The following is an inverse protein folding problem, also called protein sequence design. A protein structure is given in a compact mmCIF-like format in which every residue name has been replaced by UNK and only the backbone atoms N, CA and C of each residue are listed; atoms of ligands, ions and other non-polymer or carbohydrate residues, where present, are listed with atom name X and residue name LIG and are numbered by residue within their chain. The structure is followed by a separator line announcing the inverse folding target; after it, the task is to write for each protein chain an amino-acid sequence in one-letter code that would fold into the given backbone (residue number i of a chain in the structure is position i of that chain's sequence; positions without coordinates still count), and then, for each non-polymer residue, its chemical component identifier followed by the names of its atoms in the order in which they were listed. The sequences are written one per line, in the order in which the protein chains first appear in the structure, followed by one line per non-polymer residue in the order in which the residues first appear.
data_IF_823791912694
#
_entry.id   IF_823791912694
#
_cell.length_a   1.000
_cell.length_b   1.000
_cell.length_c   1.000
_cell.angle_alpha   90.00
_cell.angle_beta   90.00
_cell.angle_gamma   90.00
#
_symmetry.space_group_name_H-M   'P 1'
#
loop_
_entity.id
_entity.type
_entity.pdbx_description
1 polymer ?
#
# COMPACT_ATOMS: atom_id res chain seq x y z
N UNK A 1 -8.55 11.22 -10.02
CA UNK A 1 -8.86 10.91 -8.55
C UNK A 1 -7.90 11.53 -7.65
N UNK A 2 -8.92 11.97 -6.30
CA UNK A 2 -8.45 12.74 -5.12
C UNK A 2 -8.05 11.52 -4.11
N UNK A 3 -6.59 12.28 -3.40
CA UNK A 3 -6.58 11.16 -2.45
C UNK A 3 -6.28 11.78 -1.08
N UNK A 4 -7.20 11.28 0.05
CA UNK A 4 -7.63 10.05 -0.26
C UNK A 4 -9.22 9.65 -0.67
N UNK A 5 -9.17 8.44 -0.78
CA UNK A 5 -10.88 8.30 -1.21
C UNK A 5 -11.45 7.31 -0.09
N UNK A 6 -10.78 6.91 0.87
CA UNK A 6 -11.24 6.00 2.08
C UNK A 6 -11.15 6.56 3.40
N UNK A 7 -11.93 6.78 4.32
CA UNK A 7 -12.31 7.61 5.79
C UNK A 7 -11.08 6.78 6.79
N UNK A 8 -11.10 7.92 8.12
CA UNK A 8 -10.17 7.10 8.92
C UNK A 8 -11.06 5.78 9.66
N UNK A 9 -9.94 4.47 9.43
CA UNK A 9 -10.11 3.41 10.74
C UNK A 9 -10.03 3.48 11.92
N UNK A 10 -9.13 4.78 12.43
CA UNK A 10 -8.79 4.36 13.72
C UNK A 10 -8.19 6.00 13.96
N UNK A 11 -9.03 7.21 14.87
CA UNK A 11 -8.10 8.54 15.14
C UNK A 11 -7.87 8.29 16.81
N UNK A 12 -7.29 6.72 17.48
CA UNK A 12 -6.96 6.80 19.04
C UNK A 12 -7.25 7.67 19.31
N UNK A 13 -8.54 8.15 19.73
CA UNK A 13 -9.09 9.44 20.65
C UNK A 13 -9.68 9.01 22.23
N UNK A 14 -8.78 7.80 22.61
CA UNK A 14 -9.42 6.96 23.59
C UNK A 14 -8.20 7.06 25.15
N UNK A 15 -8.59 6.58 26.02
CA UNK A 15 -8.00 6.35 26.57
C UNK A 15 -6.83 5.09 26.46
N UNK A 16 -5.61 5.40 27.32
CA UNK A 16 -4.43 4.75 26.94
C UNK A 16 -4.48 2.89 26.74
N UNK A 17 -4.76 2.25 25.73
CA UNK A 17 -4.35 0.83 25.53
C UNK A 17 -3.57 0.54 24.70
N UNK A 18 -2.79 -1.45 25.21
CA UNK A 18 -2.65 -1.88 23.90
C UNK A 18 -1.16 -2.00 24.73
N UNK A 19 -0.20 -2.75 23.87
CA UNK A 19 -0.52 -3.04 22.16
C UNK A 19 -1.39 -4.31 22.77
N UNK A 20 -2.28 -4.51 21.37
CA UNK A 20 -2.61 -3.85 20.75
C UNK A 20 -3.25 -2.38 20.74
N UNK A 21 -3.24 -1.74 19.91
CA UNK A 21 -4.48 -0.23 20.22
C UNK A 21 -5.91 -0.54 20.45
N UNK A 22 -6.35 -1.35 19.70
CA UNK A 22 -7.76 -2.48 19.79
C UNK A 22 -7.83 -3.19 19.24
N UNK A 23 -8.81 -4.10 19.34
CA UNK A 23 -9.20 -5.25 19.29
C UNK A 23 -9.39 -5.40 17.70
N UNK A 24 -9.21 -4.14 17.02
CA UNK A 24 -9.13 -4.27 15.21
C UNK A 24 -8.02 -4.11 14.82
N UNK A 25 -7.10 -4.26 15.44
CA UNK A 25 -5.71 -4.13 15.13
C UNK A 25 -4.50 -5.42 15.61
N UNK A 26 -3.84 -6.53 14.94
CA UNK A 26 -2.85 -7.61 15.06
C UNK A 26 -1.47 -7.14 14.86
N UNK A 27 -0.56 -7.11 16.35
CA UNK A 27 0.86 -6.50 16.19
C UNK A 27 1.44 -7.71 15.25
N UNK A 28 2.77 -7.27 14.64
CA UNK A 28 4.14 -8.41 13.83
C UNK A 28 4.30 -8.67 14.97
N UNK A 29 4.52 -9.80 15.01
CA UNK A 29 4.31 -11.16 15.96
C UNK A 29 5.65 -10.68 16.57
N UNK A 30 6.05 -11.18 18.10
CA UNK A 30 6.82 -10.92 18.94
C UNK A 30 8.16 -11.92 18.89
N UNK A 31 8.98 -11.50 19.03
CA UNK A 31 9.74 -10.44 19.98
C UNK A 31 9.96 -9.03 19.34
N UNK A 32 9.88 -9.36 18.02
CA UNK A 32 10.44 -8.14 16.97
C UNK A 32 10.26 -6.78 16.87
N UNK A 33 8.50 -6.63 17.37
CA UNK A 33 8.24 -5.25 17.63
C UNK A 33 7.46 -5.47 18.58
N UNK A 34 7.85 -4.11 19.60
CA UNK A 34 6.90 -4.44 20.62
C UNK A 34 5.54 -3.91 20.97
N UNK A 35 5.19 -3.54 19.57
CA UNK A 35 3.40 -3.42 19.38
C UNK A 35 3.24 -1.70 19.32
N UNK A 36 1.93 -1.37 18.54
CA UNK A 36 1.38 -0.30 18.96
C UNK A 36 0.48 -0.09 19.83
N UNK A 37 0.02 0.98 20.62
CA UNK A 37 -0.59 1.42 21.78
C UNK A 37 -1.02 2.46 21.65
N UNK A 38 -2.04 3.48 22.19
CA UNK A 38 -2.45 4.52 22.44
C UNK A 38 -1.84 4.94 23.46
N UNK A 39 -1.48 6.29 23.49
CA UNK A 39 -1.09 6.71 24.87
C UNK A 39 -1.20 8.18 24.24
N UNK A 40 -2.27 9.25 25.04
CA UNK A 40 -2.63 10.34 25.30
C UNK A 40 -3.47 10.48 24.03
N UNK A 41 -4.16 10.01 23.42
CA UNK A 41 -4.94 9.97 22.38
C UNK A 41 -4.38 10.04 21.00
N UNK A 42 -3.23 9.27 20.92
CA UNK A 42 -2.65 9.22 20.08
C UNK A 42 -1.69 7.52 19.62
N UNK A 43 -1.40 7.10 18.44
CA UNK A 43 -0.87 6.04 18.35
C UNK A 43 0.58 5.94 18.67
N UNK A 44 1.56 5.28 19.71
CA UNK A 44 2.79 5.58 19.74
C UNK A 44 3.45 3.83 19.54
N UNK A 45 4.29 3.61 19.78
CA UNK A 45 5.28 2.59 19.62
C UNK A 45 5.25 1.85 21.05
N UNK A 46 5.51 1.14 21.28
CA UNK A 46 5.87 0.35 22.57
C UNK A 46 7.07 0.53 22.78
N UNK A 47 7.32 0.58 24.29
CA UNK A 47 8.89 0.58 24.67
C UNK A 47 9.57 -0.66 25.23
N UNK A 48 10.46 -1.35 23.77
CA UNK A 48 11.30 -1.85 24.11
C UNK A 48 12.09 -2.24 25.36
N UNK A 49 13.38 -0.51 24.91
CA UNK A 49 14.34 -0.64 25.96
C UNK A 49 14.34 0.53 26.27
N UNK A 50 15.10 1.03 27.37
CA UNK A 50 15.31 2.63 27.30
C UNK A 50 15.71 2.99 26.27
N UNK A 51 16.35 2.68 25.09
CA UNK A 51 17.13 3.83 24.05
C UNK A 51 16.10 2.97 22.53
N UNK A 52 14.96 2.08 22.72
CA UNK A 52 14.87 1.64 21.35
C UNK A 52 13.07 1.81 21.26
N UNK A 53 12.11 2.51 21.35
CA UNK A 53 10.45 2.30 21.02
C UNK A 53 10.48 1.47 19.50
N UNK A 54 9.80 0.67 19.37
CA UNK A 54 9.19 -0.10 18.07
C UNK A 54 7.40 -0.55 18.31
N UNK A 55 6.95 -0.05 16.84
CA UNK A 55 5.33 -0.60 17.33
C UNK A 55 4.82 -0.83 15.75
N UNK A 56 5.23 -2.10 15.58
CA UNK A 56 3.83 -2.78 13.64
C UNK A 56 2.65 -3.22 14.05
N UNK A 57 1.78 -2.74 13.76
CA UNK A 57 0.59 -3.43 13.79
C UNK A 57 -0.23 -3.32 11.83
N UNK A 58 -0.91 -4.05 11.87
CA UNK A 58 -1.81 -4.52 10.96
C UNK A 58 -3.55 -4.07 11.35
N UNK A 59 -4.13 -3.49 10.37
CA UNK A 59 -5.38 -3.37 11.03
C UNK A 59 -6.41 -5.04 10.08
N UNK A 60 -6.24 -5.67 11.39
CA UNK A 60 -6.82 -7.24 10.80
C UNK A 60 -8.61 -7.35 11.04
N UNK A 61 -9.37 -5.94 11.51
CA UNK A 61 -10.84 -5.79 11.09
C UNK A 61 -11.37 -6.19 9.63
N UNK A 62 -10.80 -6.02 9.13
CA UNK A 62 -10.59 -6.42 7.03
C UNK A 62 -9.51 -6.55 6.87
N UNK A 63 -9.84 -7.03 5.05
CA UNK A 63 -8.84 -7.52 4.56
C UNK A 63 -9.18 -6.81 2.56
N UNK A 64 -8.29 -5.77 2.19
CA UNK A 64 -8.45 -5.14 1.68
C UNK A 64 -8.11 -5.44 0.23
N UNK A 65 -9.13 -4.94 -0.87
CA UNK A 65 -8.75 -5.69 -2.61
C UNK A 65 -7.28 -5.48 -2.85
N UNK A 66 -7.13 -5.46 -4.17
CA UNK A 66 -6.09 -5.08 -4.76
C UNK A 66 -5.67 -3.49 -4.75
N UNK A 67 -6.64 -2.75 -5.01
CA UNK A 67 -6.64 -1.53 -5.19
C UNK A 67 -7.21 -0.86 -3.70
N UNK A 68 -6.05 -0.35 -3.07
CA UNK A 68 -5.90 -0.05 -1.51
C UNK A 68 -4.95 1.12 -1.60
N UNK A 69 -5.42 1.91 -0.39
CA UNK A 69 -4.26 2.98 0.07
C UNK A 69 -4.71 2.92 1.92
N UNK A 70 -3.47 3.75 2.47
CA UNK A 70 -3.14 4.09 3.60
C UNK A 70 -2.14 5.43 4.03
N UNK A 71 -2.89 6.07 5.07
CA UNK A 71 -2.65 7.64 5.53
C UNK A 71 -2.70 7.72 7.37
N UNK A 72 -1.80 8.38 7.28
CA UNK A 72 -2.05 8.86 8.47
C UNK A 72 -1.31 10.21 8.95
N UNK A 73 -1.58 11.00 9.98
CA UNK A 73 -1.16 12.10 10.12
C UNK A 73 -0.76 12.13 11.56
N UNK A 74 0.62 12.62 11.06
CA UNK A 74 1.66 12.70 12.11
C UNK A 74 1.41 13.60 13.56
N UNK A 75 1.23 13.08 14.85
CA UNK A 75 0.70 13.87 15.96
C UNK A 75 2.50 14.28 16.73
N UNK A 76 3.38 13.43 16.49
CA UNK A 76 4.71 13.89 17.00
C UNK A 76 5.63 13.06 16.75
N UNK A 77 6.53 13.53 16.24
CA UNK A 77 7.90 13.36 15.16
C UNK A 77 8.99 13.26 15.91
N UNK A 78 9.74 12.28 15.91
CA UNK A 78 11.27 12.12 15.83
C UNK A 78 12.16 12.95 15.16
N UNK A 79 13.22 13.58 15.64
CA UNK A 79 14.15 14.31 15.16
C UNK A 79 15.06 13.67 14.89
N UNK A 80 16.03 12.23 15.00
CA UNK A 80 16.65 11.57 14.61
C UNK A 80 16.56 10.34 14.62
N UNK A 81 17.06 9.51 13.77
CA UNK A 81 16.76 7.86 13.74
C UNK A 81 15.94 7.47 14.02
N UNK A 82 15.25 7.33 12.96
CA UNK A 82 13.48 7.13 12.73
C UNK A 82 13.73 6.68 11.67
N UNK A 83 12.41 5.61 11.63
CA UNK A 83 11.63 4.87 10.27
C UNK A 83 9.82 5.05 10.87
N UNK A 84 9.31 5.36 10.05
CA UNK A 84 8.11 5.63 9.67
C UNK A 84 7.38 4.70 8.85
N UNK A 85 6.27 3.76 8.73
CA UNK A 85 6.10 3.29 7.45
C UNK A 85 4.58 3.01 7.68
N UNK A 86 4.14 3.44 6.49
CA UNK A 86 2.41 3.07 6.30
C UNK A 86 2.19 2.23 5.05
N UNK A 87 1.74 0.67 5.28
CA UNK A 87 1.90 -0.18 4.55
C UNK A 87 0.91 -0.94 3.77
N UNK A 88 0.28 -1.28 2.82
CA UNK A 88 -0.54 -1.80 2.04
C UNK A 88 -0.07 -3.07 1.27
N UNK A 89 -1.38 -3.87 0.69
CA UNK A 89 -1.25 -4.86 0.18
C UNK A 89 -0.56 -6.10 1.59
N UNK A 90 -0.58 -5.26 2.42
CA UNK A 90 0.31 -6.24 3.81
C UNK A 90 -0.28 -7.46 3.82
N UNK A 91 0.74 -8.31 4.06
CA UNK A 91 0.41 -9.78 4.19
C UNK A 91 2.22 -10.86 4.85
N UNK A 92 1.80 -11.72 5.68
CA UNK A 92 3.00 -12.21 5.98
C UNK A 92 3.80 -11.23 7.33
N UNK A 93 2.86 -10.92 7.96
CA UNK A 93 3.39 -9.98 9.05
C UNK A 93 3.21 -10.81 10.21
N UNK A 94 4.95 -10.80 11.54
CA UNK A 94 5.54 -11.60 12.14
C UNK A 94 5.73 -12.87 12.17
N UNK A 95 6.51 -12.81 11.07
CA UNK A 95 7.09 -14.29 10.97
C UNK A 95 8.70 -14.39 11.22
N UNK A 96 9.50 -13.12 11.03
CA UNK A 96 10.37 -12.82 11.00
C UNK A 96 10.83 -11.35 11.08
N UNK A 97 11.55 -10.31 11.20
CA UNK A 97 12.19 -9.76 11.48
C UNK A 97 12.30 -8.84 9.88
N UNK A 98 11.62 -7.95 9.21
CA UNK A 98 11.80 -7.57 7.78
C UNK A 98 11.19 -8.96 6.74
N UNK A 99 10.18 -10.06 7.48
CA UNK A 99 9.27 -10.44 6.41
C UNK A 99 7.89 -9.98 6.62
N UNK A 100 7.64 -8.79 6.28
CA UNK A 100 6.47 -8.18 5.93
C UNK A 100 6.28 -8.33 4.35
N UNK A 101 5.28 -8.64 3.67
CA UNK A 101 5.31 -8.50 2.32
C UNK A 101 4.00 -7.61 1.85
N UNK A 102 4.12 -6.48 0.43
CA UNK A 102 3.88 -5.38 0.28
C UNK A 102 4.36 -4.28 -0.27
N UNK A 103 3.77 -3.14 -0.29
CA UNK A 103 4.33 -1.65 -0.71
C UNK A 103 3.95 -0.78 0.45
N UNK A 104 5.53 0.01 1.19
CA UNK A 104 5.33 0.58 2.03
C UNK A 104 5.58 2.11 1.54
N UNK A 105 4.80 3.35 2.16
CA UNK A 105 5.80 4.63 2.35
C UNK A 105 6.11 4.68 3.33
N UNK A 106 7.37 5.43 3.34
CA UNK A 106 8.52 5.08 4.49
C UNK A 106 8.61 6.27 4.34
N UNK A 107 9.07 7.17 5.69
CA UNK A 107 9.39 8.18 6.45
C UNK A 107 10.58 8.08 6.82
N UNK A 108 11.97 8.35 6.73
CA UNK A 108 13.27 8.09 7.75
C UNK A 108 13.70 9.57 8.28
N UNK A 109 14.92 9.26 8.57
CA UNK A 109 16.14 9.99 9.00
C UNK A 109 17.17 9.68 9.00
N UNK A 110 17.86 9.76 8.42
CA UNK A 110 19.63 9.07 8.13
C UNK A 110 20.47 10.08 8.34
N UNK A 111 21.19 10.51 8.74
CA UNK A 111 22.57 11.27 8.75
C UNK A 111 22.63 12.88 8.75
N UNK A 112 21.22 13.03 9.46
CA UNK A 112 20.60 14.62 9.27
C UNK A 112 19.76 15.08 8.06
N UNK A 113 19.61 13.92 7.40
CA UNK A 113 18.92 13.91 5.93
C UNK A 113 17.62 13.07 6.43
N UNK A 114 16.48 13.59 6.01
CA UNK A 114 15.00 13.18 5.79
C UNK A 114 14.74 12.64 4.38
N UNK A 115 13.63 11.49 4.14
CA UNK A 115 13.45 10.90 3.56
C UNK A 115 12.11 10.54 3.31
N UNK A 116 11.13 10.60 1.93
CA UNK A 116 10.53 10.25 1.66
C UNK A 116 10.84 8.28 0.66
N UNK A 117 10.46 7.85 0.79
CA UNK A 117 10.95 6.06 0.41
C UNK A 117 9.24 5.26 -0.24
N UNK A 118 9.28 5.00 -1.47
CA UNK A 118 8.51 4.01 -1.20
C UNK A 118 9.16 2.83 -1.80
N UNK A 119 8.90 1.54 -0.60
CA UNK A 119 9.78 0.23 -1.18
C UNK A 119 8.47 -0.61 -1.42
N UNK A 120 8.93 -2.28 -2.14
CA UNK A 120 8.52 -3.38 -2.41
C UNK A 120 9.32 -3.86 -1.44
N UNK A 121 8.84 -4.66 -0.14
CA UNK A 121 8.91 -5.16 1.52
C UNK A 121 10.64 -4.24 1.92
N UNK A 122 11.09 -5.17 2.43
CA UNK A 122 12.75 -4.09 2.79
C UNK A 122 13.45 -4.46 1.89
N UNK A 123 13.38 -5.17 0.43
CA UNK A 123 14.41 -5.46 -0.02
C UNK A 123 15.07 -4.22 -1.25
N UNK A 124 13.33 -3.50 -1.89
CA UNK A 124 13.50 -2.99 -2.88
C UNK A 124 13.02 -1.24 -2.73
N UNK A 125 14.15 -0.61 -2.49
CA UNK A 125 13.32 1.03 -3.47
C UNK A 125 12.91 1.46 -4.59
N UNK A 126 11.45 1.38 -4.76
CA UNK A 126 11.32 1.81 -6.29
C UNK A 126 11.59 3.51 -6.47
N UNK A 127 11.14 4.10 -5.98
CA UNK A 127 11.91 5.53 -5.82
C UNK A 127 11.90 6.15 -4.46
N UNK A 128 12.67 6.97 -3.89
CA UNK A 128 12.97 7.68 -3.02
C UNK A 128 13.13 9.32 -3.63
N UNK A 129 12.67 10.26 -2.22
CA UNK A 129 13.08 11.89 -3.13
C UNK A 129 13.53 12.35 -1.47
N UNK A 130 14.38 13.27 -1.40
CA UNK A 130 15.15 13.86 0.38
C UNK A 130 14.54 15.06 0.06
N UNK A 131 13.46 15.31 1.52
CA UNK A 131 13.15 16.43 1.75
C UNK A 131 13.37 17.65 2.85
N UNK A 132 13.72 18.70 1.99
CA UNK A 132 14.27 20.12 2.60
C UNK A 132 14.25 19.74 3.85
N UNK A 133 13.55 19.60 5.06
CA UNK A 133 13.54 19.27 5.98
C UNK A 133 12.63 18.33 6.94
N UNK A 134 13.14 18.11 8.09
CA UNK A 134 11.92 17.14 9.03
C UNK A 134 10.59 17.50 8.54
N UNK A 135 9.08 16.72 8.29
CA UNK A 135 8.06 16.72 8.40
C UNK A 135 7.82 17.33 10.03
N UNK A 136 6.62 18.40 10.08
CA UNK A 136 6.24 18.47 11.41
C UNK A 136 4.52 17.56 12.32
N UNK A 137 4.45 18.23 13.47
CA UNK A 137 3.71 17.85 13.96
C UNK A 137 1.92 18.30 12.79
N UNK A 138 0.80 17.56 12.41
CA UNK A 138 0.03 17.73 11.01
C UNK A 138 0.15 17.53 10.18
N UNK A 139 1.23 17.21 9.75
CA UNK A 139 1.86 17.22 8.03
C UNK A 139 1.81 15.55 8.35
N UNK A 140 1.16 14.54 7.07
CA UNK A 140 0.72 13.68 7.12
C UNK A 140 1.15 13.37 5.54
N UNK A 141 1.50 11.35 5.74
CA UNK A 141 2.02 10.82 4.67
C UNK A 141 0.63 9.65 4.18
N UNK A 142 0.80 9.50 2.66
CA UNK A 142 0.03 8.43 2.27
C UNK A 142 0.42 7.63 0.98
N UNK A 143 0.31 6.34 0.71
CA UNK A 143 0.14 5.48 -0.21
C UNK A 143 -0.66 5.17 -0.46
N UNK A 144 -0.68 4.82 -2.24
CA UNK A 144 -1.64 4.43 -2.48
C UNK A 144 -1.66 3.12 -3.77
N UNK A 145 -1.64 2.15 -3.90
CA UNK A 145 -1.46 1.12 -4.43
C UNK A 145 -3.09 0.52 -5.54
N UNK A 146 -2.64 1.19 -6.81
CA UNK A 146 -3.82 1.13 -8.47
C UNK A 146 -3.42 0.27 -9.04
N UNK A 147 -3.75 -1.10 -9.58
CA UNK A 147 -3.53 -2.35 -10.79
C UNK A 147 -1.68 -2.25 -10.42
N UNK A 148 -0.60 -1.63 -10.99
CA UNK A 148 0.60 -1.83 -10.77
C UNK A 148 1.10 -0.57 -10.43
N UNK A 149 0.66 0.72 -10.33
CA UNK A 149 1.01 2.24 -10.03
C UNK A 149 0.83 2.19 -8.36
N UNK A 150 2.15 2.29 -7.84
CA UNK A 150 2.38 2.88 -6.36
C UNK A 150 2.64 4.01 -6.34
N UNK A 151 1.29 4.54 -5.53
CA UNK A 151 1.93 5.81 -5.40
C UNK A 151 2.23 6.59 -3.79
N UNK A 152 2.76 7.54 -3.99
CA UNK A 152 3.53 8.36 -2.29
C UNK A 152 2.96 9.69 -2.08
N UNK A 153 1.80 9.93 -1.27
CA UNK A 153 1.32 11.45 -1.28
C UNK A 153 1.76 11.97 0.19
N UNK A 154 2.14 13.03 0.04
CA UNK A 154 2.38 14.17 1.58
C UNK A 154 1.15 14.82 1.29
N UNK A 155 0.84 15.26 2.48
CA UNK A 155 0.15 17.02 3.31
C UNK A 155 0.71 17.29 4.01
N UNK A 156 1.71 18.82 3.99
CA UNK A 156 1.69 19.53 4.71
C UNK A 156 0.04 20.10 5.58
N UNK A 157 0.16 20.47 6.86
CA UNK A 157 -0.89 20.51 8.04
C UNK A 157 -2.07 20.96 7.21
N UNK A 158 -1.81 22.17 6.94
CA UNK A 158 -2.86 22.83 6.45
C UNK A 158 -3.19 22.92 4.70
N UNK A 159 -2.69 22.24 4.37
CA UNK A 159 -2.18 21.89 2.91
C UNK A 159 -3.18 20.26 2.21
N UNK A 160 -2.74 20.46 1.06
CA UNK A 160 -3.64 19.70 0.05
C UNK A 160 -2.68 18.56 0.19
N UNK A 161 -3.51 17.29 -0.35
CA UNK A 161 -2.39 16.12 -0.44
C UNK A 161 -1.78 16.14 -1.93
N UNK A 162 -0.47 15.99 -2.06
CA UNK A 162 0.13 16.04 -2.98
C UNK A 162 1.31 14.87 -3.42
N UNK A 163 0.49 14.65 -4.76
CA UNK A 163 1.76 13.26 -5.27
C UNK A 163 2.83 13.40 -5.12
N UNK A 164 4.00 12.85 -4.46
CA UNK A 164 5.21 13.20 -4.64
C UNK A 164 6.11 12.30 -4.87
N UNK A 165 5.80 10.68 -4.79
CA UNK A 165 6.50 9.63 -5.31
C UNK A 165 5.67 8.77 -6.68
N UNK A 166 5.97 8.21 -7.13
CA UNK A 166 5.36 7.29 -8.13
C UNK A 166 5.77 6.19 -9.09
N UNK A 167 5.79 5.23 -8.87
CA UNK A 167 6.44 3.82 -9.74
C UNK A 167 5.58 2.93 -9.63
N UNK A 168 5.96 2.18 -10.63
CA UNK A 168 5.35 0.94 -11.03
C UNK A 168 6.02 -0.58 -10.65
N UNK A 169 5.21 -1.10 -9.96
CA UNK A 169 5.52 -2.49 -9.49
C UNK A 169 4.52 -3.29 -9.59
N UNK A 170 4.26 -4.75 -10.22
CA UNK A 170 3.46 -5.67 -10.22
C UNK A 170 3.66 -7.01 -9.09
N UNK A 171 4.67 -7.22 -8.39
CA UNK A 171 4.91 -8.01 -7.57
C UNK A 171 4.15 -8.18 -6.25
N UNK A 172 3.46 -7.28 -6.00
CA UNK A 172 2.65 -7.72 -4.93
C UNK A 172 1.09 -7.31 -5.50
N UNK A 173 0.30 -7.53 -6.30
CA UNK A 173 -0.68 -7.37 -7.18
C UNK A 173 -2.14 -8.25 -6.45
N UNK A 174 -1.83 -8.82 -5.08
CA UNK A 174 -3.46 -9.11 -4.49
C UNK A 174 -3.97 -8.20 -3.20
N UNK A 175 -4.85 -9.03 -2.96
CA UNK A 175 -5.27 -8.25 -1.61
C UNK A 175 -4.36 -8.49 -0.74
N UNK A 176 -4.66 -7.24 0.64
CA UNK A 176 -4.28 -7.55 2.08
C UNK A 176 -4.17 -6.90 2.97
N UNK A 177 -3.55 -6.50 4.30
CA UNK A 177 -4.09 -5.74 5.05
C UNK A 177 -3.24 -4.37 4.65
N UNK A 178 -3.89 -3.24 5.48
CA UNK A 178 -3.10 -1.82 5.99
C UNK A 178 -2.42 -2.09 6.67
N UNK A 179 -1.28 -1.54 6.92
CA UNK A 179 -0.28 -1.56 8.15
C UNK A 179 0.42 -0.28 8.39
N UNK A 180 0.63 0.06 9.95
CA UNK A 180 1.11 1.17 10.09
C UNK A 180 2.67 0.32 11.24
N UNK A 181 3.99 1.13 10.65
CA UNK A 181 5.06 0.92 11.84
C UNK A 181 6.11 1.78 11.88
N UNK A 182 6.82 1.77 13.30
CA UNK A 182 7.30 2.79 13.57
C UNK A 182 8.88 2.29 14.68
N UNK A 183 10.10 2.75 14.49
CA UNK A 183 11.30 2.60 14.98
C UNK A 183 11.80 3.78 15.45
N UNK A 184 12.07 4.11 16.83
CA UNK A 184 12.89 5.15 16.92
C UNK A 184 14.07 4.86 18.01
N UNK A 185 14.52 6.02 18.15
CA UNK A 185 16.00 5.46 19.09
C UNK A 185 16.28 6.71 20.75
N UNK A 186 16.88 6.52 21.33
CA UNK A 186 17.13 7.90 22.22
C UNK A 186 16.71 8.94 22.51
N UNK A 187 14.68 8.56 23.36
CA UNK A 187 13.91 8.97 24.14
C UNK A 187 13.29 10.11 22.85
N UNK A 188 13.08 10.11 21.82
CA UNK A 188 13.08 10.88 20.60
C UNK A 188 11.46 10.25 20.88
N UNK A 189 10.47 11.26 20.71
CA UNK A 189 9.19 10.38 20.53
C UNK A 189 8.49 10.26 19.27
N UNK A 190 7.96 9.40 18.72
CA UNK A 190 7.10 9.81 17.29
C UNK A 190 5.62 8.97 17.75
N UNK A 191 4.75 9.62 16.87
CA UNK A 191 3.44 9.42 17.51
C UNK A 191 2.90 9.62 16.18
N UNK A 192 1.44 8.76 15.64
CA UNK A 192 0.80 8.97 14.84
C UNK A 192 -0.38 9.39 15.39
N UNK A 193 -1.61 10.08 14.33
CA UNK A 193 -3.54 9.73 14.77
C UNK A 193 -3.88 9.63 13.03
N UNK A 194 -5.59 9.80 13.53
CA UNK A 194 -6.11 9.70 11.89
C UNK A 194 -5.70 8.31 10.88
N UNK A 195 -5.51 6.86 11.71
CA UNK A 195 -5.23 6.01 10.51
C UNK A 195 -6.23 6.01 9.94
N UNK A 196 -5.99 6.10 8.31
CA UNK A 196 -7.16 5.80 7.53
C UNK A 196 -6.47 4.86 6.39
N UNK A 197 -7.33 4.57 5.13
CA UNK A 197 -7.00 3.23 4.55
C UNK A 197 -8.67 2.31 4.21
N UNK A 198 -8.15 1.59 3.26
CA UNK A 198 -8.88 0.53 2.90
C UNK A 198 -8.98 0.04 1.34
N UNK A 199 -10.10 -0.24 0.92
CA UNK A 199 -10.31 -0.77 -0.14
C UNK A 199 -10.82 0.31 -1.33
N UNK A 200 -10.11 0.71 -1.92
CA UNK A 200 -10.86 1.55 -3.37
C UNK A 200 -11.80 1.04 -3.92
N UNK A 201 -12.96 1.57 -3.93
CA UNK A 201 -13.97 1.22 -5.09
C UNK A 201 -13.72 0.40 -6.84
N UNK A 202 -14.14 -0.95 -7.08
CA UNK A 202 -13.58 -1.30 -8.46
C UNK A 202 -14.40 0.32 -8.93
N UNK A 203 -13.44 0.51 -9.94
CA UNK A 203 -14.17 1.40 -11.13
C UNK A 203 -14.37 -0.08 -11.95
N UNK A 204 -15.69 -0.11 -12.19
CA UNK A 204 -16.63 -1.45 -12.79
C UNK A 204 -16.17 -0.72 -14.60
N UNK A 205 -15.04 -2.01 -15.07
CA UNK A 205 -15.06 -2.02 -16.38
C UNK A 205 -16.40 -1.43 -17.09
N UNK A 206 -15.91 -0.34 -18.14
CA UNK A 206 -16.74 0.04 -19.07
C UNK A 206 -17.11 -1.10 -19.66
N UNK A 207 -19.11 -1.51 -19.63
CA UNK A 207 -19.63 -2.85 -20.12
C UNK A 207 -18.82 -2.87 -21.32
N UNK A 208 -18.62 -4.05 -21.30
CA UNK A 208 -17.86 -5.37 -22.09
C UNK A 208 -18.38 -4.85 -23.60
N UNK A 209 -18.36 -4.67 -24.60
CA UNK A 209 -18.52 -4.75 -25.79
C UNK A 209 -19.06 -5.94 -26.40
N UNK A 210 -20.12 -6.42 -25.84
CA UNK A 210 -20.16 -8.08 -26.56
C UNK A 210 -19.77 -8.30 -27.62
N UNK A 211 -18.75 -8.46 -28.35
CA UNK A 211 -18.84 -9.15 -29.57
C UNK A 211 -19.21 -10.63 -30.27
N UNK A 212 -20.20 -10.43 -30.50
CA UNK A 212 -21.15 -11.35 -30.88
C UNK A 212 -20.47 -12.19 -31.63
N UNK A 213 -20.34 -13.80 -30.99
CA UNK A 213 -20.20 -14.84 -31.71
C UNK A 213 -21.13 -15.12 -32.30
N UNK A 214 -20.55 -14.73 -33.80
CA UNK A 214 -21.46 -14.94 -35.24
C UNK A 214 -21.29 -16.95 -34.57
N UNK A 215 -21.89 -18.27 -34.75
CA UNK A 215 -22.19 -19.41 -34.16
C UNK A 215 -21.70 -20.03 -35.58
N UNK A 216 -20.84 -20.51 -36.30
CA UNK A 216 -20.45 -21.07 -37.38
C UNK A 216 -21.24 -22.36 -37.44
N UNK A 217 -22.42 -22.23 -38.06
CA UNK A 217 -23.82 -23.85 -38.24
C UNK A 217 -22.77 -24.84 -38.67
N UNK A 218 -22.83 -25.96 -38.02
CA UNK A 218 -22.16 -27.13 -38.44
C UNK A 218 -22.00 -27.63 -39.90
N UNK A 219 -20.71 -27.34 -40.80
CA UNK A 219 -20.45 -27.75 -41.75
C UNK A 219 -20.72 -29.14 -41.76
N UNK A 220 -21.60 -30.38 -42.63
CA UNK A 220 -21.49 -31.56 -43.20
C UNK A 220 -20.59 -31.35 -44.07
N UNK A 221 -18.99 -31.97 -44.03
CA UNK A 221 -18.22 -32.11 -44.89
C UNK A 221 -18.90 -33.26 -45.97
N UNK A 222 -19.00 -32.76 -47.54
CA UNK A 222 -19.08 -33.63 -48.17
C UNK A 222 -18.22 -33.04 -49.56
N UNK A 223 -17.47 -33.38 -50.32
CA UNK A 223 -16.46 -33.02 -51.04
C UNK A 223 -17.07 -32.13 -52.26
N UNK A 224 -15.97 -31.40 -52.33
CA UNK A 224 -15.71 -30.12 -53.06
C UNK A 224 -16.21 -28.44 -52.71
N UNK A 225 -15.29 -28.07 -52.58
CA UNK A 225 -15.06 -26.87 -52.72
C UNK A 225 -15.72 -25.50 -51.46
N UNK A 226 -14.97 -25.35 -51.12
CA UNK A 226 -15.69 -24.05 -49.62
C UNK A 226 -14.71 -22.69 -50.36
N UNK A 227 -15.87 -22.26 -50.71
CA UNK A 227 -15.40 -20.59 -51.10
C UNK A 227 -15.91 -19.95 -49.98
N UNK A 228 -14.76 -19.40 -49.46
CA UNK A 228 -14.60 -18.30 -47.83
C UNK A 228 -14.65 -17.30 -48.65
N UNK A 229 -15.54 -16.09 -48.74
CA UNK A 229 -16.13 -14.75 -48.59
C UNK A 229 -15.72 -14.25 -47.39
N UNK A 230 -14.33 -13.46 -47.33
CA UNK A 230 -13.78 -13.21 -46.50
C UNK A 230 -13.68 -11.29 -46.82
N UNK A 231 -14.27 -9.96 -46.39
CA UNK A 231 -14.04 -8.83 -46.27
C UNK A 231 -12.39 -8.62 -46.26
N UNK A 232 -12.10 -8.46 -47.33
CA UNK A 232 -10.59 -8.02 -47.54
C UNK A 232 -9.15 -7.94 -47.52
N UNK A 233 -9.05 -9.15 -47.43
CA UNK A 233 -7.61 -9.48 -47.52
C UNK A 233 -7.40 -10.91 -47.36
N UNK A 234 -6.79 -11.18 -49.07
CA UNK A 234 -6.29 -12.31 -49.53
C UNK A 234 -5.03 -12.69 -48.92
N UNK A 235 -4.98 -13.88 -48.10
CA UNK A 235 -4.20 -14.66 -47.82
C UNK A 235 -4.03 -16.04 -48.94
N UNK A 236 -2.78 -16.38 -49.88
CA UNK A 236 -3.26 -17.50 -50.52
C UNK A 236 -1.54 -18.46 -49.75
N UNK A 237 -2.97 -19.80 -49.15
CA UNK A 237 -1.86 -20.66 -48.53
C UNK A 237 -1.63 -21.90 -49.68
N UNK A 238 -0.06 -21.72 -49.95
CA UNK A 238 0.23 -23.09 -50.60
C UNK A 238 0.67 -24.21 -50.02
N UNK A 239 -0.31 -25.62 -50.20
CA UNK A 239 -0.15 -26.85 -49.15
C UNK A 239 0.77 -27.44 -50.32
N UNK A 240 1.72 -28.57 -50.03
CA UNK A 240 2.67 -28.53 -50.43
C UNK A 240 1.92 -30.16 -51.08
N UNK A 241 3.18 -31.06 -52.14
CA UNK A 241 2.48 -31.84 -52.88
C UNK A 241 3.13 -32.78 -52.22
N UNK A 242 2.51 -34.30 -52.52
CA UNK A 242 2.65 -35.28 -52.26
C UNK A 242 4.21 -35.96 -52.83
#
# INVERSE_FOLDING_TARGET
MAFPETGILDDFNRPDEGPPPSVNWTGFGAPYYMGLRVVSNQCAGSVGTTTLISGAAYWSAAFFGPDCEAYATLSDVAVSSFDFRLIVRGFNFGISPNSWQGYAMRYYENGGSYYLELKRDETQTIERITLPGALLVGDAIGIRALGTAITGYLKYAAGSWTQVLSGINAVHGGAGNVAAMMIHYNVDSMAFDDFGGGGLALVSPAPAVAVASTSLGSAIATEKLIMLTLPSRRFMLRLPKQ
#
